data_IF_260836277986
#
_entry.id   IF_260836277986
#
_cell.length_a   1.000
_cell.length_b   1.000
_cell.length_c   1.000
_cell.angle_alpha   90.00
_cell.angle_beta   90.00
_cell.angle_gamma   90.00
#
_symmetry.space_group_name_H-M   'P 1'
#
loop_
_entity.id
_entity.type
_entity.pdbx_description
1 polymer ?
#
# COMPACT_ATOMS: atom_id res chain seq x y z
N UNK A 1 18.52 4.95 2.82
CA UNK A 1 19.24 5.72 1.91
C UNK A 1 18.84 5.56 0.73
N UNK A 2 19.16 5.23 -0.90
CA UNK A 2 18.79 5.58 -1.57
C UNK A 2 18.41 3.97 -2.02
N UNK A 3 19.33 2.79 -1.39
CA UNK A 3 18.71 1.58 -1.83
C UNK A 3 16.90 1.29 -0.96
N UNK A 4 17.02 2.28 0.27
CA UNK A 4 15.23 2.51 0.83
C UNK A 4 14.32 2.99 -0.20
N UNK A 5 14.84 4.13 -0.82
CA UNK A 5 13.92 5.13 -1.47
C UNK A 5 13.54 3.85 -3.20
N UNK A 6 14.76 3.11 -3.62
CA UNK A 6 14.44 2.12 -4.86
C UNK A 6 13.66 1.15 -4.58
N UNK A 7 13.40 0.94 -3.35
CA UNK A 7 12.75 -0.46 -2.73
C UNK A 7 11.22 0.12 -2.40
N UNK A 8 11.29 1.23 -2.27
CA UNK A 8 9.77 2.04 -2.00
C UNK A 8 9.29 2.06 -3.27
N UNK A 9 9.86 3.04 -4.01
CA UNK A 9 9.72 3.43 -5.70
C UNK A 9 9.31 2.36 -6.32
N UNK A 10 10.01 1.00 -6.31
CA UNK A 10 9.53 -0.39 -6.53
C UNK A 10 8.34 -0.70 -6.36
N UNK A 11 8.19 -1.09 -5.12
CA UNK A 11 7.02 -1.49 -4.65
C UNK A 11 5.54 -0.92 -5.08
N UNK A 12 5.71 0.77 -4.85
CA UNK A 12 4.63 1.24 -5.59
C UNK A 12 4.19 1.13 -6.78
N UNK A 13 5.06 1.17 -7.28
CA UNK A 13 4.92 1.34 -9.14
C UNK A 13 4.60 -0.58 -9.39
N UNK A 14 4.58 -1.51 -8.18
CA UNK A 14 3.79 -2.27 -8.82
C UNK A 14 2.76 -2.33 -8.35
N UNK A 15 2.53 -2.24 -7.06
CA UNK A 15 0.65 -2.03 -6.86
C UNK A 15 0.21 -1.46 -7.61
N UNK A 16 0.57 0.03 -8.45
CA UNK A 16 -0.06 1.00 -9.42
C UNK A 16 -0.54 0.38 -10.44
N UNK A 17 0.85 -0.74 -10.86
CA UNK A 17 0.89 -1.24 -12.43
C UNK A 17 -0.44 -2.51 -12.04
N UNK A 18 -1.23 -2.99 -10.66
CA UNK A 18 -1.41 -3.87 -10.57
C UNK A 18 -0.84 -5.58 -10.48
N UNK A 19 0.76 -5.03 -10.90
CA UNK A 19 1.98 -6.31 -11.12
C UNK A 19 1.47 -7.19 -9.51
N UNK A 20 1.06 -6.93 -8.54
CA UNK A 20 1.33 -7.47 -6.99
C UNK A 20 0.05 -7.05 -6.52
N UNK A 21 -0.94 -7.75 -5.32
CA UNK A 21 -2.03 -7.45 -4.84
C UNK A 21 -1.51 -6.22 -3.99
N UNK A 22 -2.24 -5.17 -3.63
CA UNK A 22 -2.38 -4.16 -2.61
C UNK A 22 -2.09 -5.10 -1.41
N UNK A 23 -0.84 -4.17 -0.95
CA UNK A 23 -0.30 -4.54 0.50
C UNK A 23 -0.02 -3.06 1.04
N UNK A 24 -0.02 -2.66 2.52
CA UNK A 24 0.09 -1.27 2.99
C UNK A 24 1.32 -1.27 2.70
N UNK A 25 2.09 -0.15 2.54
CA UNK A 25 3.45 0.54 2.17
C UNK A 25 3.37 1.66 3.74
N UNK A 26 4.22 0.98 4.70
CA UNK A 26 4.54 1.80 5.90
C UNK A 26 5.53 2.65 6.45
N UNK A 27 5.49 3.77 6.16
CA UNK A 27 6.69 4.86 6.34
C UNK A 27 7.11 5.03 7.66
N UNK A 28 7.86 4.41 8.32
CA UNK A 28 8.24 5.10 10.26
C UNK A 28 8.88 6.21 10.02
N UNK A 29 8.60 7.01 11.14
CA UNK A 29 9.32 8.91 11.34
C UNK A 29 8.55 9.52 10.30
N UNK A 30 7.94 9.74 10.74
CA UNK A 30 7.18 11.35 9.91
C UNK A 30 7.61 12.45 9.68
N UNK A 31 8.65 12.99 10.59
CA UNK A 31 9.62 14.23 10.36
C UNK A 31 10.68 13.74 9.00
N UNK A 32 10.65 12.60 9.14
CA UNK A 32 12.04 12.36 7.40
C UNK A 32 11.33 12.20 6.67
N UNK A 33 10.38 11.83 6.35
CA UNK A 33 9.62 11.71 5.25
C UNK A 33 8.69 12.48 4.78
N UNK A 34 8.36 13.61 5.60
CA UNK A 34 7.30 14.91 5.21
C UNK A 34 8.12 15.77 4.15
N UNK A 35 9.40 16.00 3.65
CA UNK A 35 10.14 16.37 3.02
C UNK A 35 9.70 15.73 1.28
N UNK A 36 9.78 14.32 1.21
CA UNK A 36 9.41 13.50 0.24
C UNK A 36 7.88 13.93 -0.40
N UNK A 37 6.94 13.38 0.81
CA UNK A 37 5.32 13.86 0.95
C UNK A 37 5.07 14.99 0.40
N UNK A 38 5.52 16.00 0.75
CA UNK A 38 5.30 17.39 0.53
C UNK A 38 5.42 17.81 -1.00
N UNK A 39 6.77 17.05 -1.89
CA UNK A 39 7.64 17.54 -2.81
C UNK A 39 6.06 16.60 -3.74
N UNK A 40 6.24 15.40 -3.39
CA UNK A 40 4.71 14.39 -4.04
C UNK A 40 3.50 14.99 -4.36
N UNK A 41 3.12 15.54 -3.29
CA UNK A 41 1.35 16.60 -3.51
C UNK A 41 1.63 17.86 -3.92
N UNK A 42 2.88 18.34 -4.26
CA UNK A 42 2.71 19.86 -4.35
C UNK A 42 3.24 19.78 -6.23
N UNK A 43 4.20 18.62 -6.68
CA UNK A 43 4.81 18.91 -7.75
C UNK A 43 3.84 17.35 -8.28
N UNK A 44 4.83 16.40 -7.87
CA UNK A 44 4.10 15.54 -8.87
C UNK A 44 2.67 14.81 -9.27
N UNK A 45 1.78 14.76 -8.27
CA UNK A 45 0.56 15.19 -8.53
C UNK A 45 0.10 16.00 -9.45
N UNK A 46 0.40 17.44 -9.16
CA UNK A 46 -0.64 18.29 -10.11
C UNK A 46 0.35 18.19 -11.65
N UNK A 47 1.38 17.56 -12.13
CA UNK A 47 1.51 17.40 -12.76
C UNK A 47 1.39 16.13 -13.55
N UNK A 48 -0.20 15.63 -12.51
CA UNK A 48 -0.70 14.30 -13.10
C UNK A 48 0.31 12.92 -13.42
N UNK A 49 1.46 12.69 -12.36
CA UNK A 49 2.46 11.87 -12.39
C UNK A 49 2.37 10.90 -11.58
N UNK A 50 1.81 11.07 -10.30
CA UNK A 50 1.05 10.47 -9.49
C UNK A 50 -0.29 10.57 -8.77
N UNK A 51 -1.36 9.86 -8.86
CA UNK A 51 -2.55 9.89 -8.42
C UNK A 51 -2.76 9.74 -6.90
N UNK A 52 -3.97 10.98 -6.86
CA UNK A 52 -4.36 10.44 -5.02
C UNK A 52 -4.73 9.58 -4.39
N UNK A 53 -5.10 8.37 -5.52
CA UNK A 53 -5.01 6.52 -5.20
C UNK A 53 -3.86 6.26 -4.95
N UNK A 54 -2.78 6.59 -5.33
CA UNK A 54 -1.44 5.93 -5.41
C UNK A 54 -0.99 6.56 -4.05
N UNK A 55 -1.08 7.68 -3.59
CA UNK A 55 -0.95 7.61 -2.18
C UNK A 55 -1.83 7.27 -1.07
N UNK A 56 -2.79 6.44 -1.32
CA UNK A 56 -3.57 6.39 -0.05
C UNK A 56 -2.99 4.63 0.39
N UNK A 57 -2.15 4.44 -0.52
CA UNK A 57 -1.45 3.22 -0.22
C UNK A 57 -0.36 3.54 0.77
N UNK A 58 -0.03 4.50 1.11
CA UNK A 58 1.25 4.81 1.91
C UNK A 58 0.59 5.28 3.41
N UNK A 59 1.07 4.53 4.17
CA UNK A 59 0.70 4.83 5.82
C UNK A 59 1.98 5.53 6.39
N UNK A 60 2.03 6.67 7.23
CA UNK A 60 2.86 7.16 7.56
C UNK A 60 2.77 7.45 9.44
N UNK A 61 3.92 7.10 10.25
CA UNK A 61 3.50 6.84 11.22
C UNK A 61 4.96 7.12 12.12
N UNK A 62 4.57 7.12 13.56
CA UNK A 62 5.70 7.47 14.10
C UNK A 62 5.27 6.11 15.85
N UNK A 63 4.18 5.46 15.33
CA UNK A 63 3.74 4.09 16.62
C UNK A 63 4.07 3.14 15.89
N UNK A 64 5.00 2.18 16.00
CA UNK A 64 5.17 0.84 16.32
C UNK A 64 3.73 -0.30 16.31
N UNK A 65 2.96 0.31 17.10
CA UNK A 65 1.64 -0.40 17.49
C UNK A 65 0.55 0.09 16.43
N UNK A 66 0.65 1.23 15.82
CA UNK A 66 0.23 1.75 14.63
C UNK A 66 0.68 0.76 13.09
N UNK A 67 2.05 0.66 12.93
CA UNK A 67 2.25 -0.06 12.15
C UNK A 67 2.25 -1.88 11.92
N UNK A 68 1.92 -2.16 13.24
CA UNK A 68 1.64 -3.56 13.41
C UNK A 68 -0.21 -3.52 12.75
N UNK A 69 -0.46 -2.86 13.67
CA UNK A 69 -1.96 -2.76 13.20
C UNK A 69 -2.03 -2.64 12.36
N UNK A 70 -1.96 -2.06 11.05
CA UNK A 70 -2.00 -1.57 9.78
C UNK A 70 -1.84 -2.80 9.10
N UNK A 71 -0.15 -3.53 9.60
CA UNK A 71 0.03 -5.27 8.47
C UNK A 71 -1.10 -6.22 8.93
N UNK A 72 -1.48 -6.63 10.30
CA UNK A 72 -2.42 -7.34 10.80
C UNK A 72 -3.92 -7.42 10.13
N UNK A 73 -4.11 -5.80 10.15
CA UNK A 73 -5.24 -5.32 9.36
C UNK A 73 -4.97 -5.89 7.60
N UNK A 74 -4.18 -5.59 6.99
CA UNK A 74 -4.44 -6.34 5.98
C UNK A 74 -4.33 -7.69 5.47
N UNK A 75 -3.80 -8.28 6.52
CA UNK A 75 -3.18 -9.91 6.41
C UNK A 75 -4.96 -10.23 6.61
N UNK A 76 -5.81 -9.52 7.66
CA UNK A 76 -7.02 -10.46 7.75
C UNK A 76 -8.12 -9.71 6.60
N UNK A 77 -7.91 -8.79 5.68
CA UNK A 77 -8.77 -8.74 4.71
C UNK A 77 -8.36 -9.55 3.50
N UNK A 78 -7.29 -10.17 3.26
CA UNK A 78 -6.69 -11.21 2.85
C UNK A 78 -6.82 -12.41 2.91
N UNK A 79 -7.11 -13.07 4.09
CA UNK A 79 -7.68 -14.07 3.94
C UNK A 79 -8.83 -14.00 4.06
N UNK A 80 -9.95 -12.95 4.12
CA UNK A 80 -11.22 -13.01 4.11
C UNK A 80 -11.89 -13.31 2.25
N UNK A 81 -10.80 -12.50 1.40
CA UNK A 81 -11.00 -12.12 0.22
C UNK A 81 -10.60 -13.95 -0.28
N UNK A 82 -9.65 -14.27 0.07
CA UNK A 82 -9.32 -15.79 -0.11
C UNK A 82 -10.29 -17.32 0.06
N UNK A 83 -11.10 -16.71 1.60
CA UNK A 83 -12.28 -17.44 1.88
C UNK A 83 -13.33 -17.38 0.80
N UNK A 84 -13.92 -16.22 0.62
CA UNK A 84 -14.40 -15.61 0.01
C UNK A 84 -14.71 -16.12 -1.48
N UNK A 85 -13.69 -16.18 -1.94
CA UNK A 85 -13.02 -16.76 -3.23
C UNK A 85 -13.11 -18.13 -3.33
N UNK A 86 -12.80 -18.78 -2.27
CA UNK A 86 -12.93 -20.79 -2.25
C UNK A 86 -14.32 -21.04 -2.14
N UNK A 87 -15.55 -20.20 -1.73
CA UNK A 87 -16.49 -20.78 -1.11
C UNK A 87 -17.29 -20.09 -2.42
N UNK A 88 -17.02 -19.23 -3.40
CA UNK A 88 -17.80 -19.00 -4.73
C UNK A 88 -17.53 -19.56 -5.25
N UNK A 89 -16.45 -20.68 -5.62
CA UNK A 89 -15.95 -21.48 -6.11
C UNK A 89 -16.79 -22.75 -6.31
N UNK A 90 -16.88 -22.97 -5.06
CA UNK A 90 -17.68 -24.32 -4.20
C UNK A 90 -18.82 -24.51 -4.93
N UNK A 91 -19.54 -23.19 -4.81
CA UNK A 91 -20.93 -22.85 -5.06
C UNK A 91 -21.17 -23.17 -6.63
N UNK A 92 -20.08 -22.82 -7.75
CA UNK A 92 -20.40 -23.64 -9.08
C UNK A 92 -19.87 -24.61 -9.51
N UNK A 93 -19.16 -25.19 -8.66
CA UNK A 93 -19.08 -26.86 -9.14
C UNK A 93 -20.61 -27.73 -8.46
N UNK A 94 -21.13 -27.19 -7.74
CA UNK A 94 -22.53 -27.47 -6.78
C UNK A 94 -23.61 -27.32 -7.92
N UNK A 95 -23.66 -26.52 -8.98
CA UNK A 95 -24.77 -26.38 -10.09
C UNK A 95 -24.38 -26.62 -11.18
#
# INVERSE_FOLDING_TARGET
GFGTLDELFEALTLIQTRKIRNFPVVLFGTPYWNGLLNWIRDFAMKEGKISEQDLKLLHVTDSPTEVVQVVINSQSSLRGLDKSLADDYRELETR
#
